data_IF_396620496113
#
_entry.id   IF_396620496113
#
_cell.length_a   1.000
_cell.length_b   1.000
_cell.length_c   1.000
_cell.angle_alpha   90.00
_cell.angle_beta   90.00
_cell.angle_gamma   90.00
#
_symmetry.space_group_name_H-M   'P 1'
#
loop_
_entity.id
_entity.type
_entity.pdbx_description
1 polymer ?
#
# COMPACT_ATOMS: atom_id res chain seq x y z
N UNK A 1 -29.82 10.97 -23.79
CA UNK A 1 -28.38 11.07 -24.36
C UNK A 1 -27.86 11.63 -23.45
N UNK A 2 -28.33 12.14 -22.12
CA UNK A 2 -27.51 12.81 -20.61
C UNK A 2 -27.33 11.80 -19.70
N UNK A 3 -28.26 10.76 -19.33
CA UNK A 3 -27.63 9.89 -18.95
C UNK A 3 -27.05 8.71 -19.33
N UNK A 4 -26.98 8.32 -20.50
CA UNK A 4 -26.40 7.36 -21.18
C UNK A 4 -24.75 7.60 -21.26
N UNK A 5 -24.66 9.09 -21.12
CA UNK A 5 -23.42 9.94 -21.23
C UNK A 5 -22.63 9.93 -19.73
N UNK A 6 -23.96 9.84 -18.88
CA UNK A 6 -23.09 10.20 -17.13
C UNK A 6 -22.96 8.30 -17.04
N UNK A 7 -23.86 7.71 -17.45
CA UNK A 7 -23.40 6.21 -16.70
C UNK A 7 -21.76 5.79 -17.84
N UNK A 8 -21.92 5.99 -18.67
CA UNK A 8 -20.36 5.54 -19.32
C UNK A 8 -19.38 6.26 -18.21
N UNK A 9 -19.34 7.72 -17.54
CA UNK A 9 -18.48 8.00 -16.78
C UNK A 9 -18.29 7.44 -15.60
N UNK A 10 -19.28 7.02 -15.22
CA UNK A 10 -19.18 6.89 -13.37
C UNK A 10 -19.02 5.14 -14.05
N UNK A 11 -19.27 4.36 -15.38
CA UNK A 11 -18.52 3.18 -15.95
C UNK A 11 -16.51 3.07 -15.79
N UNK A 12 -16.22 4.30 -16.60
CA UNK A 12 -14.85 4.73 -17.02
C UNK A 12 -14.03 4.80 -15.24
N UNK A 13 -14.94 5.90 -14.64
CA UNK A 13 -14.45 6.02 -13.20
C UNK A 13 -13.91 4.34 -12.97
N UNK A 14 -15.32 3.66 -12.35
CA UNK A 14 -15.13 2.39 -11.76
C UNK A 14 -13.90 1.42 -12.42
N UNK A 15 -13.91 1.68 -13.79
CA UNK A 15 -12.82 0.88 -14.20
C UNK A 15 -11.08 1.74 -14.08
N UNK A 16 -11.54 2.65 -14.10
CA UNK A 16 -10.08 3.16 -13.60
C UNK A 16 -9.60 2.98 -12.01
N UNK A 17 -10.51 2.82 -11.14
CA UNK A 17 -10.56 2.34 -10.06
C UNK A 17 -9.95 1.18 -9.70
N UNK A 18 -10.56 0.20 -10.51
CA UNK A 18 -10.58 -1.52 -10.16
C UNK A 18 -8.83 -1.50 -10.73
N UNK A 19 -8.47 -0.67 -12.07
CA UNK A 19 -6.95 -0.86 -12.62
C UNK A 19 -6.21 -0.27 -11.63
N UNK A 20 -6.42 0.71 -10.50
CA UNK A 20 -5.35 1.33 -9.90
C UNK A 20 -5.24 0.06 -8.28
N UNK A 21 -6.43 -0.83 -8.26
CA UNK A 21 -6.24 -1.49 -7.09
C UNK A 21 -5.53 -2.83 -7.62
N UNK A 22 -5.83 -3.39 -8.83
CA UNK A 22 -4.92 -4.48 -9.76
C UNK A 22 -3.54 -3.76 -9.81
N UNK A 23 -3.41 -2.53 -10.24
CA UNK A 23 -2.00 -2.72 -10.09
C UNK A 23 -0.99 -2.44 -9.13
N UNK A 24 -1.67 -2.19 -7.84
CA UNK A 24 -0.94 -2.18 -6.47
C UNK A 24 -1.22 -3.49 -5.65
N UNK A 25 -2.22 -4.33 -5.85
CA UNK A 25 -2.36 -5.54 -5.31
C UNK A 25 -2.07 -6.91 -5.85
N UNK A 26 -1.97 -6.52 -7.03
CA UNK A 26 -1.99 -8.44 -7.90
C UNK A 26 -0.74 -8.86 -7.90
N UNK A 27 0.26 -8.25 -8.01
CA UNK A 27 2.10 -8.63 -7.66
C UNK A 27 2.81 -8.53 -5.97
N UNK A 28 1.71 -7.94 -5.26
CA UNK A 28 2.57 -8.20 -3.84
C UNK A 28 3.15 -9.27 -3.16
N UNK A 29 2.65 -10.60 -3.83
CA UNK A 29 3.26 -11.59 -2.96
C UNK A 29 4.15 -12.51 -4.67
N UNK A 30 4.06 -11.84 -5.26
CA UNK A 30 4.56 -12.90 -6.64
C UNK A 30 6.74 -12.39 -6.61
N UNK A 31 7.17 -11.47 -5.56
CA UNK A 31 8.36 -11.69 -5.87
C UNK A 31 9.53 -11.79 -4.69
N UNK A 32 10.07 -12.51 -4.16
CA UNK A 32 10.92 -12.46 -3.24
C UNK A 32 11.72 -11.34 -2.69
N UNK A 33 11.52 -10.83 -1.51
CA UNK A 33 11.98 -9.88 -0.49
C UNK A 33 13.26 -9.77 -0.95
N UNK A 34 13.11 -8.10 -1.13
CA UNK A 34 14.15 -7.47 -1.75
C UNK A 34 15.57 -7.07 -0.44
N UNK A 35 16.39 -7.62 -0.19
CA UNK A 35 17.69 -7.59 0.83
C UNK A 35 18.26 -5.95 0.65
N UNK A 36 18.53 -5.22 1.34
CA UNK A 36 18.47 -5.42 2.76
C UNK A 36 17.20 -5.00 3.79
N UNK A 37 16.44 -4.08 3.26
CA UNK A 37 15.59 -3.38 3.64
C UNK A 37 14.08 -4.53 3.46
N UNK A 38 13.29 -4.24 2.66
CA UNK A 38 12.11 -5.38 2.92
C UNK A 38 12.48 -6.74 3.95
N UNK A 39 13.34 -7.47 3.71
CA UNK A 39 13.62 -8.78 4.69
C UNK A 39 13.68 -7.90 6.10
N UNK A 40 14.28 -6.70 6.36
CA UNK A 40 14.51 -6.03 8.15
C UNK A 40 12.87 -6.05 8.31
N UNK A 41 11.98 -5.03 7.61
CA UNK A 41 10.90 -5.25 7.62
C UNK A 41 9.89 -5.56 8.09
N UNK A 42 10.28 -7.44 7.63
CA UNK A 42 9.48 -8.80 7.56
C UNK A 42 9.84 -9.50 8.91
N UNK A 43 11.31 -9.76 8.52
CA UNK A 43 11.53 -9.73 10.27
C UNK A 43 11.53 -9.62 11.74
N UNK A 44 11.13 -8.10 11.87
CA UNK A 44 11.25 -7.77 13.02
C UNK A 44 9.42 -7.79 13.55
N UNK A 45 8.73 -7.77 12.53
CA UNK A 45 7.06 -8.40 12.56
C UNK A 45 6.98 -9.67 13.40
N UNK A 46 7.66 -10.55 12.52
CA UNK A 46 7.59 -12.17 12.74
C UNK A 46 8.39 -12.21 14.01
N UNK A 47 9.92 -11.49 14.50
CA UNK A 47 9.93 -11.94 15.96
C UNK A 47 9.15 -11.62 16.50
N UNK A 48 8.23 -10.44 16.32
CA UNK A 48 7.60 -9.85 17.41
C UNK A 48 6.42 -11.38 17.90
N UNK A 49 6.37 -11.60 16.17
CA UNK A 49 5.20 -12.96 16.66
C UNK A 49 5.14 -14.03 17.62
N UNK A 50 6.97 -14.60 17.50
CA UNK A 50 7.35 -15.13 17.77
C UNK A 50 7.48 -15.28 19.53
N UNK A 51 8.31 -14.07 19.79
CA UNK A 51 8.30 -13.43 21.49
C UNK A 51 7.24 -12.98 22.05
N UNK A 52 6.26 -12.67 21.26
CA UNK A 52 5.20 -12.06 22.18
C UNK A 52 5.46 -10.58 22.51
N UNK A 53 6.87 -9.88 22.24
CA UNK A 53 6.76 -8.42 22.62
C UNK A 53 6.46 -7.81 21.59
N UNK A 54 5.47 -7.14 21.68
CA UNK A 54 5.29 -5.85 20.72
C UNK A 54 5.97 -4.38 21.02
N UNK A 55 6.73 -4.49 22.11
CA UNK A 55 6.62 -2.72 22.43
C UNK A 55 8.80 -2.91 22.38
N UNK A 56 9.36 -4.08 22.07
CA UNK A 56 10.67 -3.88 21.96
C UNK A 56 10.87 -4.66 20.24
N UNK A 57 10.87 -3.77 19.32
CA UNK A 57 11.26 -4.37 18.15
C UNK A 57 12.82 -5.20 18.46
N UNK A 58 12.83 -6.56 17.24
CA UNK A 58 13.97 -7.18 17.76
C UNK A 58 14.78 -7.39 16.12
N UNK A 59 15.71 -7.60 16.01
CA UNK A 59 16.20 -7.72 14.36
C UNK A 59 17.35 -8.76 14.91
N UNK A 60 16.92 -10.12 14.30
CA UNK A 60 17.72 -11.64 14.93
C UNK A 60 18.72 -11.50 16.29
N UNK A 61 17.47 -10.79 17.08
CA UNK A 61 17.70 -11.12 18.37
C UNK A 61 18.24 -9.85 19.21
N UNK A 62 18.70 -9.11 18.13
CA UNK A 62 19.24 -7.42 18.82
C UNK A 62 17.89 -6.62 19.15
N UNK A 63 18.18 -5.46 20.06
CA UNK A 63 16.95 -4.49 20.05
C UNK A 63 17.68 -3.79 18.55
N UNK A 64 16.41 -3.36 17.76
CA UNK A 64 16.43 -2.28 16.59
C UNK A 64 15.30 -1.43 16.68
N UNK A 65 15.73 -0.01 16.98
CA UNK A 65 14.91 1.29 17.58
C UNK A 65 14.94 2.03 16.48
N UNK A 66 15.79 1.99 15.04
CA UNK A 66 15.92 2.90 13.95
C UNK A 66 14.47 3.36 13.11
N UNK A 67 13.47 2.84 13.26
CA UNK A 67 12.08 3.06 12.79
C UNK A 67 10.80 3.06 13.54
N UNK A 68 9.88 3.70 13.53
CA UNK A 68 8.68 3.89 14.41
C UNK A 68 7.89 2.31 14.19
N UNK A 69 7.17 1.84 15.42
CA UNK A 69 7.07 1.05 15.48
C UNK A 69 5.94 0.52 14.96
N UNK A 70 4.88 1.42 14.85
CA UNK A 70 3.55 1.39 13.98
C UNK A 70 3.73 0.23 12.72
N UNK A 71 4.69 0.71 11.77
CA UNK A 71 4.42 -0.74 10.69
C UNK A 71 5.33 -2.20 10.83
N UNK A 72 6.06 -2.23 11.82
CA UNK A 72 5.91 -3.47 12.59
C UNK A 72 4.46 -4.23 13.31
N UNK A 73 3.89 -3.35 13.57
CA UNK A 73 2.61 -3.85 14.20
C UNK A 73 1.52 -3.94 13.79
N UNK A 74 1.39 -3.46 12.73
CA UNK A 74 0.43 -3.57 11.59
C UNK A 74 1.30 -4.85 10.65
N UNK A 75 2.11 -5.01 10.03
CA UNK A 75 2.88 -6.33 9.42
C UNK A 75 2.51 -7.15 10.14
N UNK A 76 3.22 -7.30 11.58
CA UNK A 76 2.84 -8.42 12.39
C UNK A 76 0.66 -8.89 12.38
N UNK A 77 0.04 -8.09 12.29
CA UNK A 77 -1.45 -8.29 12.45
C UNK A 77 -1.25 -8.74 10.91
N UNK A 78 -0.90 -8.34 9.43
CA UNK A 78 -1.26 -8.85 8.49
C UNK A 78 -0.56 -10.43 8.72
N UNK A 79 0.43 -10.56 9.41
CA UNK A 79 1.24 -12.07 9.12
C UNK A 79 0.54 -13.00 10.05
N UNK A 80 -0.42 -12.80 11.01
CA UNK A 80 -1.71 -13.27 11.77
C UNK A 80 -2.36 -13.90 10.86
N UNK A 81 -2.96 -12.98 10.22
CA UNK A 81 -4.31 -13.01 9.03
C UNK A 81 -3.73 -13.88 8.21
N UNK A 82 -2.65 -13.56 7.10
CA UNK A 82 -2.39 -13.88 5.88
C UNK A 82 -1.25 -14.77 5.99
N UNK A 83 -0.81 -15.17 7.24
CA UNK A 83 0.39 -15.92 7.51
C UNK A 83 1.57 -15.08 7.44
N UNK A 84 3.02 -15.62 7.80
CA UNK A 84 4.76 -15.18 7.26
C UNK A 84 4.24 -15.27 5.84
N UNK A 85 4.02 -13.87 4.69
CA UNK A 85 3.70 -14.01 3.44
C UNK A 85 4.79 -12.64 3.04
N UNK A 86 5.43 -12.51 1.56
CA UNK A 86 5.52 -11.09 1.32
C UNK A 86 4.53 -10.17 1.11
N UNK A 87 3.54 -11.05 1.20
CA UNK A 87 2.20 -10.05 1.06
C UNK A 87 2.37 -9.59 1.76
N UNK A 88 2.10 -9.96 3.33
CA UNK A 88 1.56 -9.96 4.57
C UNK A 88 2.58 -8.41 4.83
N UNK A 89 3.76 -8.13 4.43
CA UNK A 89 4.99 -7.50 4.32
C UNK A 89 4.49 -5.93 3.49
N UNK A 90 4.22 -6.71 2.59
CA UNK A 90 3.77 -5.23 1.31
C UNK A 90 2.65 -4.75 1.35
N UNK A 91 1.63 -5.24 1.95
CA UNK A 91 0.00 -4.66 1.94
C UNK A 91 0.27 -3.18 2.13
N UNK A 92 0.94 -3.00 3.89
CA UNK A 92 0.56 -1.58 4.25
C UNK A 92 0.99 -0.90 3.52
N UNK A 93 2.79 -0.72 2.87
CA UNK A 93 2.91 0.01 1.87
C UNK A 93 1.62 0.53 0.22
N UNK A 94 1.16 -1.00 0.01
CA UNK A 94 0.46 -0.74 -1.27
C UNK A 94 -0.90 0.11 -0.67
N UNK A 95 -1.20 -0.09 0.61
CA UNK A 95 -2.43 0.83 0.75
C UNK A 95 -2.35 2.42 1.20
N UNK A 96 -1.03 2.59 1.49
CA UNK A 96 -0.40 3.66 1.53
C UNK A 96 -0.28 4.51 0.53
N UNK A 97 -0.06 4.01 -0.55
CA UNK A 97 0.13 4.30 -2.23
C UNK A 97 -1.09 4.72 -2.78
N UNK A 98 -2.51 3.54 -2.25
CA UNK A 98 -3.20 3.74 -3.28
C UNK A 98 -4.19 5.20 -1.88
N UNK A 99 -3.85 4.72 -0.85
CA UNK A 99 -4.47 6.39 0.17
C UNK A 99 -3.89 7.43 -0.82
N UNK A 100 -2.78 7.67 -0.90
CA UNK A 100 -1.87 8.80 -1.57
C UNK A 100 -2.77 9.57 -2.89
N UNK A 101 -2.88 8.54 -3.88
CA UNK A 101 -3.38 8.26 -5.02
C UNK A 101 -4.74 8.78 -5.11
N UNK A 102 -6.09 8.27 -4.24
CA UNK A 102 -7.09 8.85 -3.68
C UNK A 102 -6.98 10.29 -2.87
N UNK A 103 -5.65 10.58 -1.94
CA UNK A 103 -6.29 11.92 -1.52
C UNK A 103 -5.67 12.84 -2.67
N UNK A 104 -4.52 12.74 -3.84
CA UNK A 104 -4.31 13.68 -4.78
C UNK A 104 -5.76 13.75 -5.89
N UNK A 105 -6.45 12.51 -5.90
CA UNK A 105 -7.12 12.94 -6.83
C UNK A 105 -8.62 13.62 -5.72
N UNK A 106 -9.01 13.99 -4.14
CA UNK A 106 -9.48 14.30 -3.91
C UNK A 106 -9.40 15.98 -3.83
N UNK A 107 -8.00 16.03 -3.47
CA UNK A 107 -7.71 17.48 -3.17
C UNK A 107 -7.76 18.23 -4.89
N UNK A 108 -7.09 17.62 -5.62
CA UNK A 108 -7.27 17.90 -7.16
C UNK A 108 -8.28 18.35 -7.58
N UNK A 109 -9.59 17.80 -7.04
CA UNK A 109 -10.79 17.74 -7.38
C UNK A 109 -11.21 19.03 -6.94
N UNK A 110 -11.09 19.05 -5.52
CA UNK A 110 -11.34 20.34 -4.42
C UNK A 110 -10.42 21.93 -4.63
N UNK A 111 -9.66 21.53 -5.09
CA UNK A 111 -8.72 22.96 -5.28
C UNK A 111 -9.12 23.47 -6.51
N UNK A 112 -9.29 22.53 -7.83
CA UNK A 112 -9.35 23.12 -9.13
C UNK A 112 -10.53 22.18 -9.98
N UNK A 113 -10.63 21.31 -10.50
CA UNK A 113 -11.93 20.67 -10.61
C UNK A 113 -11.76 18.99 -11.27
N UNK A 114 -12.76 18.12 -11.27
CA UNK A 114 -12.64 16.94 -11.39
C UNK A 114 -11.69 16.42 -12.65
N UNK A 115 -11.66 16.90 -13.50
CA UNK A 115 -10.48 16.95 -14.53
C UNK A 115 -9.02 16.66 -14.17
N UNK A 116 -8.96 17.82 -13.33
CA UNK A 116 -7.67 18.34 -12.38
C UNK A 116 -7.38 16.65 -11.59
N UNK A 117 -8.65 16.77 -10.87
CA UNK A 117 -8.31 15.30 -9.37
C UNK A 117 -7.78 14.23 -10.50
N UNK A 118 -8.76 13.25 -11.59
CA UNK A 118 -8.45 12.96 -12.30
C UNK A 118 -6.79 12.37 -12.61
N UNK A 119 -6.35 13.73 -13.14
CA UNK A 119 -5.32 14.08 -14.23
C UNK A 119 -4.19 13.59 -12.49
N UNK A 120 -4.42 13.74 -11.70
CA UNK A 120 -3.43 13.73 -10.32
C UNK A 120 -3.39 12.55 -10.15
N UNK A 121 -4.62 11.82 -10.11
CA UNK A 121 -4.57 10.74 -9.42
C UNK A 121 -3.99 9.56 -10.45
N UNK A 122 -4.18 9.68 -11.79
CA UNK A 122 -3.16 8.92 -12.71
C UNK A 122 -1.77 9.16 -12.80
N UNK A 123 -1.27 10.49 -13.02
CA UNK A 123 -0.33 10.89 -13.00
C UNK A 123 0.38 9.95 -11.91
N UNK A 124 -0.26 10.26 -10.59
CA UNK A 124 0.36 9.88 -9.31
C UNK A 124 0.64 8.22 -9.46
N UNK A 125 -0.55 7.56 -9.40
CA UNK A 125 -0.80 6.53 -9.63
C UNK A 125 -0.15 5.71 -10.94
N UNK A 126 0.87 5.91 -11.90
CA UNK A 126 1.84 5.66 -12.83
C UNK A 126 2.99 6.05 -12.86
N UNK A 127 2.90 6.95 -11.24
CA UNK A 127 4.54 7.34 -11.04
C UNK A 127 5.65 5.93 -10.92
N UNK A 128 6.70 6.14 -11.21
CA UNK A 128 7.76 5.02 -10.69
C UNK A 128 7.78 4.49 -9.39
N UNK A 129 7.66 5.92 -8.73
CA UNK A 129 8.29 6.00 -7.17
C UNK A 129 6.69 5.45 -6.14
N UNK A 130 5.86 5.06 -6.88
CA UNK A 130 4.90 4.61 -6.11
C UNK A 130 4.58 2.63 -6.21
N UNK A 131 5.39 2.40 -7.82
CA UNK A 131 5.14 1.25 -8.04
C UNK A 131 6.33 0.61 -7.65
N UNK A 132 7.21 0.64 -6.81
CA UNK A 132 8.83 0.36 -6.28
C UNK A 132 8.46 0.18 -4.56
#
# INVERSE_FOLDING_TARGET
>A
MRDFCLKNKKLLLGIFVLAIFYLYLAHLGSYHLMDPDEGRYNQIPHEMLLSGDFITPHLNGVEYFEKPAFQYWFTAIMMKIFGVTEFAGRILPALSAIGCVGLAGFLGTMMYSRKVGLLASAILATSCLNLI
#
